data_IF_807762100861
#
_entry.id   IF_807762100861
#
_cell.length_a   1.000
_cell.length_b   1.000
_cell.length_c   1.000
_cell.angle_alpha   90.00
_cell.angle_beta   90.00
_cell.angle_gamma   90.00
#
_symmetry.space_group_name_H-M   'P 1'
#
loop_
_entity.id
_entity.type
_entity.pdbx_description
1 polymer ?
#
# COMPACT_ATOMS: atom_id res chain seq x y z
N UNK A 1 -5.86 6.51 20.69
CA UNK A 1 -4.73 7.02 19.57
C UNK A 1 -3.78 6.09 19.49
N UNK A 2 -3.03 6.32 18.20
CA UNK A 2 -2.08 4.71 18.49
C UNK A 2 -0.74 4.98 19.34
N UNK A 3 -0.48 6.17 19.49
CA UNK A 3 0.81 6.70 20.28
C UNK A 3 0.21 6.19 22.02
N UNK A 4 -1.26 5.83 22.55
CA UNK A 4 -2.03 5.80 24.04
C UNK A 4 -1.56 3.80 23.53
N UNK A 5 -0.95 3.20 22.74
CA UNK A 5 -1.01 1.94 22.75
C UNK A 5 0.21 1.03 23.81
N UNK A 6 0.14 0.63 24.82
CA UNK A 6 0.97 0.22 25.42
C UNK A 6 1.78 -0.78 24.76
N UNK A 7 3.20 -0.99 25.47
CA UNK A 7 4.18 -1.85 25.22
C UNK A 7 4.75 -1.89 23.70
N UNK A 8 4.08 -0.74 22.79
CA UNK A 8 5.15 -0.65 21.54
C UNK A 8 6.62 -0.88 21.41
N UNK A 9 7.25 -1.33 20.87
CA UNK A 9 8.76 -1.09 20.76
C UNK A 9 9.40 -1.09 19.72
N UNK A 10 8.61 -0.94 18.73
CA UNK A 10 9.32 -0.88 17.57
C UNK A 10 10.21 1.19 17.33
N UNK A 11 9.03 1.77 18.00
CA UNK A 11 9.74 3.45 17.68
C UNK A 11 10.28 3.71 19.16
N UNK A 12 10.97 4.93 18.34
CA UNK A 12 12.34 5.64 19.56
C UNK A 12 11.25 7.26 19.64
N UNK A 13 11.85 7.82 20.39
CA UNK A 13 11.21 9.57 20.18
C UNK A 13 10.82 10.19 19.20
N UNK A 14 12.14 9.98 18.35
CA UNK A 14 12.35 10.76 17.46
C UNK A 14 11.04 10.11 15.90
N UNK A 15 10.80 9.08 15.93
CA UNK A 15 9.39 8.40 15.31
C UNK A 15 8.23 9.13 15.72
N UNK A 16 8.48 8.78 17.14
CA UNK A 16 6.97 9.78 17.80
C UNK A 16 6.82 11.33 17.41
N UNK A 17 7.71 12.19 17.35
CA UNK A 17 7.59 13.41 16.79
C UNK A 17 7.39 13.08 15.67
N UNK A 18 8.12 12.49 14.91
CA UNK A 18 7.64 13.00 13.34
C UNK A 18 6.04 12.10 13.15
N UNK A 19 5.41 11.28 14.22
CA UNK A 19 4.14 11.15 14.13
C UNK A 19 3.39 12.11 14.44
N UNK A 20 3.61 13.11 15.38
CA UNK A 20 2.75 14.02 15.41
C UNK A 20 2.78 14.94 14.37
N UNK A 21 3.39 15.16 13.68
CA UNK A 21 4.10 15.78 12.36
C UNK A 21 2.73 15.82 11.26
N UNK A 22 3.00 13.93 11.33
CA UNK A 22 2.20 13.02 10.29
C UNK A 22 0.51 13.39 10.49
N UNK A 23 0.26 13.35 11.82
CA UNK A 23 -1.14 13.13 12.17
C UNK A 23 -1.52 14.48 12.55
N UNK A 24 -0.77 15.53 12.48
CA UNK A 24 -1.32 16.85 12.53
C UNK A 24 -1.58 17.25 11.70
N UNK A 25 -1.08 17.19 10.34
CA UNK A 25 -1.15 17.45 8.75
C UNK A 25 -2.41 16.42 8.04
N UNK A 26 -2.43 15.02 8.21
CA UNK A 26 -3.65 14.48 8.02
C UNK A 26 -4.99 15.02 8.83
N UNK A 27 -4.67 15.42 9.87
CA UNK A 27 -5.80 16.34 10.46
C UNK A 27 -6.28 17.01 9.73
N UNK A 28 -5.59 17.99 9.69
CA UNK A 28 -5.31 19.35 8.76
C UNK A 28 -5.90 19.13 7.13
N UNK A 29 -5.56 18.62 6.75
CA UNK A 29 -5.22 18.35 4.98
C UNK A 29 -5.93 17.49 4.52
N UNK A 30 -5.98 16.06 5.16
CA UNK A 30 -6.38 15.02 4.74
C UNK A 30 -8.18 14.62 5.23
N UNK A 31 -8.33 14.16 6.73
CA UNK A 31 -9.26 13.97 6.97
C UNK A 31 -10.71 14.92 6.87
N UNK A 32 -10.37 16.32 6.62
CA UNK A 32 -11.87 17.26 6.08
C UNK A 32 -12.11 16.66 4.92
N UNK A 33 -11.13 16.31 3.65
CA UNK A 33 -11.48 16.61 2.38
C UNK A 33 -11.65 14.63 1.77
N UNK A 34 -11.75 13.57 3.05
CA UNK A 34 -12.15 12.33 2.31
C UNK A 34 -13.69 11.99 1.37
N UNK A 35 -14.15 12.82 2.14
CA UNK A 35 -15.61 12.32 1.58
C UNK A 35 -15.68 13.09 0.47
N UNK A 36 -14.98 14.40 -0.29
CA UNK A 36 -14.68 14.96 -1.74
C UNK A 36 -13.90 13.69 -2.31
N UNK A 37 -12.51 13.40 -1.79
CA UNK A 37 -12.07 12.42 -2.71
C UNK A 37 -12.58 11.37 -3.04
N UNK A 38 -13.33 10.44 -1.78
CA UNK A 38 -14.35 9.25 -2.32
C UNK A 38 -15.33 9.87 -3.52
N UNK A 39 -15.82 10.74 -3.44
CA UNK A 39 -16.90 11.58 -4.47
C UNK A 39 -16.21 11.10 -5.82
N UNK A 40 -14.91 12.23 -5.54
CA UNK A 40 -14.07 12.60 -7.11
C UNK A 40 -13.37 10.98 -7.45
N UNK A 41 -13.34 10.30 -6.58
CA UNK A 41 -12.41 9.24 -6.58
C UNK A 41 -11.16 9.07 -7.29
N UNK A 42 -10.48 9.92 -6.38
CA UNK A 42 -9.16 10.90 -7.10
C UNK A 42 -8.40 11.61 -5.27
N UNK A 43 -7.63 11.95 -5.12
CA UNK A 43 -6.92 12.28 -4.25
C UNK A 43 -6.26 13.40 -5.04
N UNK A 44 -6.44 14.73 -4.86
CA UNK A 44 -5.89 15.52 -5.72
C UNK A 44 -4.29 15.55 -5.47
N UNK A 45 -3.38 15.95 -6.51
CA UNK A 45 -1.98 16.03 -6.94
C UNK A 45 -1.19 17.06 -5.85
N UNK A 46 -2.17 18.30 -5.45
CA UNK A 46 -1.73 19.14 -4.52
C UNK A 46 -1.67 18.64 -3.13
N UNK A 47 -2.43 17.42 -2.47
CA UNK A 47 -2.14 16.93 -1.49
C UNK A 47 -0.87 16.41 -1.37
N UNK A 48 -0.50 15.34 -2.41
CA UNK A 48 0.92 14.55 -2.83
C UNK A 48 2.61 15.29 -2.50
N UNK A 49 1.80 16.80 -2.81
CA UNK A 49 3.08 17.94 -2.82
C UNK A 49 3.21 18.95 -1.43
N UNK A 50 1.96 18.93 -1.02
CA UNK A 50 1.84 19.21 0.38
C UNK A 50 2.53 17.99 1.63
N UNK A 51 2.10 16.90 1.23
CA UNK A 51 2.72 15.46 2.32
C UNK A 51 4.26 15.57 1.99
N UNK A 52 4.78 16.01 0.47
CA UNK A 52 6.47 16.12 0.54
C UNK A 52 6.81 17.45 1.36
N UNK A 53 6.26 18.07 1.45
CA UNK A 53 7.21 19.78 2.02
C UNK A 53 7.36 19.33 3.51
N UNK A 54 5.92 18.06 4.25
CA UNK A 54 6.57 17.68 5.29
C UNK A 54 7.61 16.69 5.58
N UNK A 55 8.25 16.05 4.78
CA UNK A 55 9.19 15.03 4.75
C UNK A 55 8.27 13.70 4.47
N UNK A 56 6.76 13.64 4.38
CA UNK A 56 5.55 12.58 4.39
C UNK A 56 6.30 11.47 3.41
N UNK A 57 6.44 12.12 2.32
CA UNK A 57 6.94 10.85 0.94
C UNK A 57 8.82 10.46 1.01
N UNK A 58 8.45 8.97 0.74
CA UNK A 58 9.69 8.58 0.62
C UNK A 58 10.66 8.61 1.50
N UNK A 59 10.15 8.97 2.84
CA UNK A 59 11.47 9.49 3.96
C UNK A 59 12.79 8.56 3.96
N UNK A 60 12.93 7.28 3.44
CA UNK A 60 13.94 6.49 3.15
C UNK A 60 15.01 6.50 2.06
N UNK A 61 14.46 7.79 1.22
CA UNK A 61 15.54 8.05 0.18
C UNK A 61 17.05 8.38 0.85
N UNK A 62 17.93 8.85 0.33
CA UNK A 62 19.00 8.78 0.81
C UNK A 62 19.65 10.20 0.51
N UNK A 63 19.64 11.24 1.75
CA UNK A 63 20.28 12.76 1.48
C UNK A 63 20.64 13.08 0.35
N UNK A 64 21.64 12.42 -0.60
CA UNK A 64 22.41 13.13 -1.64
C UNK A 64 20.80 12.82 -3.16
N UNK A 65 20.25 12.27 -2.73
CA UNK A 65 19.04 12.34 -3.46
C UNK A 65 17.63 12.78 -3.19
N UNK A 66 18.03 14.31 -2.21
CA UNK A 66 16.71 14.55 -1.88
C UNK A 66 15.71 14.26 -0.44
N UNK A 67 15.97 13.26 -0.02
CA UNK A 67 15.04 12.43 0.72
C UNK A 67 15.84 12.75 2.44
N UNK A 68 15.35 11.91 2.97
CA UNK A 68 15.83 12.05 4.48
C UNK A 68 17.03 11.22 5.19
N UNK A 69 17.02 9.93 4.62
CA UNK A 69 17.60 9.17 4.97
C UNK A 69 17.62 8.52 6.18
N UNK A 70 15.84 8.27 6.35
CA UNK A 70 15.86 7.96 7.38
C UNK A 70 15.25 6.48 7.31
N UNK A 71 14.92 5.84 8.57
CA UNK A 71 14.49 3.97 8.16
C UNK A 71 13.22 4.12 8.07
N UNK A 72 13.02 2.43 8.00
CA UNK A 72 11.46 1.87 7.63
C UNK A 72 10.45 2.31 8.62
N UNK A 73 10.77 2.37 9.78
CA UNK A 73 10.17 3.07 10.57
C UNK A 73 9.11 4.30 10.49
N UNK A 74 9.69 5.21 9.95
CA UNK A 74 9.12 6.59 9.78
C UNK A 74 7.98 6.08 8.26
N UNK A 75 8.19 5.09 7.31
CA UNK A 75 7.07 4.60 6.42
C UNK A 75 6.31 4.34 6.88
N UNK A 76 6.35 3.10 8.24
CA UNK A 76 5.08 2.38 9.16
C UNK A 76 4.46 3.41 9.88
N UNK A 77 5.07 4.62 10.06
CA UNK A 77 3.92 5.63 11.13
C UNK A 77 3.09 6.45 9.94
N UNK A 78 3.72 6.74 8.57
CA UNK A 78 2.58 7.32 7.74
C UNK A 78 1.60 6.81 7.46
N UNK A 79 2.22 5.04 7.12
CA UNK A 79 1.19 4.02 6.62
C UNK A 79 -0.30 3.98 8.18
N UNK A 80 0.47 3.36 9.66
CA UNK A 80 -0.03 3.78 10.73
C UNK A 80 -1.28 4.74 10.42
N UNK A 81 -0.72 6.26 10.84
CA UNK A 81 -1.40 7.22 10.74
C UNK A 81 -2.68 7.44 9.54
N UNK A 82 -1.96 6.96 8.59
CA UNK A 82 -3.09 7.01 7.50
C UNK A 82 -4.14 5.98 7.48
N UNK A 83 -3.99 4.87 7.70
CA UNK A 83 -4.74 4.14 7.92
C UNK A 83 -5.78 4.33 9.33
N UNK A 84 -5.30 4.72 9.87
CA UNK A 84 -6.14 5.19 11.57
C UNK A 84 -6.72 6.32 10.92
N UNK A 85 -6.58 7.21 10.69
CA UNK A 85 -7.26 8.21 10.16
C UNK A 85 -8.22 8.10 8.89
N UNK A 86 -8.15 6.81 8.34
CA UNK A 86 -8.79 7.22 6.97
C UNK A 86 -8.47 7.84 5.83
N UNK A 87 -7.16 8.48 5.56
CA UNK A 87 -7.08 9.17 4.77
C UNK A 87 -6.69 7.86 3.46
N UNK A 88 -7.26 7.74 2.70
CA UNK A 88 -6.95 7.57 1.19
C UNK A 88 -6.17 7.38 0.30
N UNK A 89 -5.00 8.12 0.25
CA UNK A 89 -3.86 8.41 -0.79
C UNK A 89 -3.01 7.25 -0.84
N UNK A 90 -2.26 6.96 -2.05
CA UNK A 90 -1.78 5.80 -2.40
C UNK A 90 -0.44 5.97 -1.95
N UNK A 91 0.08 6.78 -0.55
CA UNK A 91 1.70 6.92 -0.83
C UNK A 91 2.39 5.73 -0.46
N UNK A 92 1.69 4.56 0.43
CA UNK A 92 2.26 2.98 0.80
C UNK A 92 2.89 2.71 -0.46
N UNK A 93 2.06 2.73 -1.82
CA UNK A 93 2.94 2.16 -3.24
C UNK A 93 3.81 2.84 -3.55
N UNK A 94 3.71 3.93 -3.39
CA UNK A 94 4.56 5.06 -4.15
C UNK A 94 6.29 5.53 -3.25
N UNK A 95 6.13 5.25 -1.87
CA UNK A 95 6.91 5.42 -1.00
C UNK A 95 7.86 4.12 -0.53
N UNK A 96 7.18 2.87 -0.09
CA UNK A 96 7.84 2.04 0.49
C UNK A 96 7.68 0.71 -0.29
N UNK A 97 7.26 1.01 -2.17
CA UNK A 97 7.36 0.30 -2.75
C UNK A 97 7.58 0.45 -4.21
N UNK A 98 7.29 1.21 -4.74
CA UNK A 98 8.24 2.26 -6.15
C UNK A 98 9.84 2.69 -5.85
N UNK A 99 8.99 3.38 -5.49
CA UNK A 99 10.26 4.39 -4.36
C UNK A 99 11.94 3.41 -4.46
N UNK A 100 11.95 2.64 -3.24
CA UNK A 100 12.36 1.76 -2.66
C UNK A 100 13.05 0.65 -4.25
N UNK A 101 12.33 -0.10 -5.39
CA UNK A 101 12.63 -0.36 -6.39
C UNK A 101 13.63 0.98 -7.26
N UNK A 102 13.64 1.80 -7.29
CA UNK A 102 14.33 2.82 -7.73
C UNK A 102 15.52 3.16 -7.06
N UNK A 103 15.54 3.36 -5.45
CA UNK A 103 16.75 3.05 -4.83
C UNK A 103 17.85 1.83 -5.01
N UNK A 104 16.95 0.83 -4.77
CA UNK A 104 17.72 -0.62 -4.80
C UNK A 104 18.38 -1.09 -6.35
N UNK A 105 17.68 -0.85 -7.11
CA UNK A 105 17.91 -1.19 -8.22
C UNK A 105 18.42 0.25 -9.65
N UNK A 106 17.87 1.13 -9.22
CA UNK A 106 17.58 2.14 -10.28
C UNK A 106 19.52 2.43 -10.62
N UNK A 107 19.57 3.34 -12.19
CA UNK A 107 21.47 3.86 -12.30
C UNK A 107 21.16 5.32 -11.26
N UNK A 108 22.26 5.61 -11.19
CA UNK A 108 22.76 6.45 -10.42
C UNK A 108 21.89 7.98 -11.02
N UNK A 109 21.58 7.97 -12.38
CA UNK A 109 21.25 8.74 -13.37
C UNK A 109 19.37 9.09 -13.09
N UNK A 110 19.45 7.55 -13.12
CA UNK A 110 18.04 7.15 -12.99
C UNK A 110 17.60 8.01 -11.31
N UNK A 111 18.25 7.52 -10.34
CA UNK A 111 18.28 8.11 -8.91
C UNK A 111 18.14 9.94 -8.64
N UNK A 112 18.74 10.30 -9.62
CA UNK A 112 19.16 12.05 -9.50
C UNK A 112 18.16 12.67 -10.20
N UNK A 113 17.45 12.03 -11.39
CA UNK A 113 16.12 12.05 -12.05
C UNK A 113 14.95 12.31 -11.50
N UNK A 114 14.79 10.69 -10.51
CA UNK A 114 13.42 10.63 -9.92
C UNK A 114 13.17 10.91 -8.44
N UNK A 115 14.11 10.31 -7.75
CA UNK A 115 13.99 10.52 -6.40
C UNK A 115 13.47 11.84 -5.70
N UNK A 116 14.51 13.19 -6.35
CA UNK A 116 13.68 14.44 -5.90
C UNK A 116 12.63 14.69 -6.05
N UNK A 117 12.19 14.18 -7.17
CA UNK A 117 10.96 14.54 -7.40
C UNK A 117 9.70 13.50 -6.96
N UNK A 118 10.16 12.63 -6.30
CA UNK A 118 9.44 11.61 -5.63
C UNK A 118 8.96 11.87 -4.25
N UNK A 119 10.19 12.89 -3.95
CA UNK A 119 10.01 12.84 -2.24
C UNK A 119 9.33 14.38 -2.27
N UNK A 120 9.16 15.40 -2.93
CA UNK A 120 8.28 16.13 -3.32
C UNK A 120 7.02 16.34 -3.71
N UNK A 121 6.40 15.21 -3.98
CA UNK A 121 5.28 14.88 -4.58
C UNK A 121 5.14 15.50 -6.22
N UNK A 122 5.89 15.98 -6.47
CA UNK A 122 6.11 16.53 -8.08
C UNK A 122 5.63 15.15 -8.87
N UNK A 123 6.39 14.29 -8.58
CA UNK A 123 6.27 13.14 -10.14
C UNK A 123 5.51 11.81 -8.97
N UNK A 124 4.33 11.40 -9.11
CA UNK A 124 3.35 10.36 -8.53
C UNK A 124 3.57 9.11 -9.14
N UNK A 125 3.93 8.17 -8.39
CA UNK A 125 4.19 7.12 -9.30
C UNK A 125 3.20 5.74 -8.82
N UNK A 126 2.98 4.50 -9.94
CA UNK A 126 2.67 3.09 -9.95
C UNK A 126 3.55 2.04 -10.43
N UNK A 127 3.22 1.15 -10.00
CA UNK A 127 3.82 0.03 -10.55
C UNK A 127 2.76 -0.97 -11.34
N UNK A 128 2.88 -1.36 -12.33
CA UNK A 128 1.83 -2.12 -13.53
C UNK A 128 2.44 -3.48 -13.63
N UNK A 129 1.78 -3.76 -12.80
CA UNK A 129 2.51 -5.72 -12.84
C UNK A 129 1.43 -6.74 -13.62
N UNK A 130 0.29 -6.74 -13.09
CA UNK A 130 -1.08 -7.50 -13.12
C UNK A 130 -1.83 -6.98 -14.44
N UNK A 131 -2.42 -8.21 -15.35
CA UNK A 131 -2.75 -7.89 -16.37
C UNK A 131 -4.22 -8.49 -16.42
N UNK A 132 -5.52 -8.25 -17.48
CA UNK A 132 -6.55 -9.19 -17.45
C UNK A 132 -6.73 -10.52 -17.47
N UNK A 133 -5.84 -11.42 -18.11
CA UNK A 133 -5.16 -12.27 -17.74
C UNK A 133 -4.44 -13.14 -16.74
N UNK A 134 -3.80 -12.35 -15.98
CA UNK A 134 -2.90 -12.63 -15.37
C UNK A 134 -2.39 -12.04 -13.86
N UNK A 135 -3.19 -12.14 -12.55
CA UNK A 135 -2.05 -11.69 -11.40
C UNK A 135 -1.65 -12.59 -10.25
N UNK A 136 -1.76 -13.32 -9.80
CA UNK A 136 -0.76 -14.32 -9.04
C UNK A 136 -0.28 -15.16 -9.79
N UNK A 137 -0.30 -15.76 -11.19
CA UNK A 137 0.86 -15.93 -12.04
C UNK A 137 1.72 -14.86 -13.02
N UNK A 138 2.53 -14.15 -11.97
CA UNK A 138 3.45 -12.81 -13.17
C UNK A 138 4.00 -13.31 -13.63
N UNK A 139 4.57 -15.01 -13.74
CA UNK A 139 5.19 -15.30 -15.20
C UNK A 139 4.47 -15.38 -16.83
N UNK A 140 3.30 -15.17 -16.61
CA UNK A 140 2.21 -15.77 -17.47
C UNK A 140 1.82 -13.93 -18.13
N UNK A 141 2.49 -12.86 -17.80
CA UNK A 141 2.23 -11.58 -18.23
C UNK A 141 2.42 -11.78 -19.82
N UNK A 142 1.58 -11.00 -20.24
CA UNK A 142 2.06 -11.23 -22.17
C UNK A 142 2.33 -9.48 -22.86
N UNK A 143 2.62 -8.53 -21.52
CA UNK A 143 3.05 -6.87 -21.82
C UNK A 143 4.27 -7.34 -22.42
N UNK A 144 4.84 -6.63 -23.60
CA UNK A 144 6.30 -6.88 -24.20
C UNK A 144 6.78 -5.64 -24.33
N UNK A 145 8.23 -5.54 -24.26
CA UNK A 145 9.30 -4.13 -24.35
C UNK A 145 10.25 -4.88 -25.47
N UNK A 146 10.23 -4.58 -26.34
CA UNK A 146 10.87 -5.50 -27.63
C UNK A 146 12.10 -4.07 -28.08
N UNK A 147 13.24 -4.55 -28.52
CA UNK A 147 13.94 -3.55 -28.61
C UNK A 147 13.77 -3.12 -29.91
N UNK A 148 14.23 -1.61 -30.11
CA UNK A 148 14.37 -1.15 -31.68
C UNK A 148 15.06 -0.35 -31.48
N UNK A 149 16.50 -0.32 -32.50
CA UNK A 149 17.71 0.36 -32.06
C UNK A 149 17.77 0.58 -30.40
N UNK A 150 18.12 1.95 -30.05
CA UNK A 150 18.06 2.25 -28.53
C UNK A 150 17.32 2.73 -27.76
N UNK A 151 16.13 1.89 -28.34
CA UNK A 151 14.95 2.24 -27.55
C UNK A 151 14.03 0.79 -27.31
N UNK A 152 13.57 0.42 -26.31
CA UNK A 152 12.34 -0.62 -25.85
C UNK A 152 10.77 0.24 -26.67
N UNK A 153 9.90 -1.24 -27.48
CA UNK A 153 8.87 -0.45 -28.13
C UNK A 153 7.77 -1.36 -26.72
N UNK A 154 6.95 -0.28 -25.86
CA UNK A 154 6.15 -1.04 -25.04
C UNK A 154 5.12 -1.72 -25.71
N UNK A 155 4.26 -3.05 -25.39
CA UNK A 155 2.79 -3.12 -25.89
C UNK A 155 2.25 -4.06 -25.16
N UNK A 156 1.04 -3.75 -24.46
CA UNK A 156 0.13 -4.59 -24.11
C UNK A 156 -0.94 -3.47 -23.32
N UNK A 157 -1.14 -4.24 -22.25
CA UNK A 157 -2.43 -3.90 -21.28
C UNK A 157 -2.11 -4.52 -19.75
N UNK A 158 -2.51 -3.57 -19.48
CA UNK A 158 -2.54 -3.11 -17.58
C UNK A 158 -3.53 -2.83 -16.64
N UNK A 159 -4.29 -3.65 -15.41
CA UNK A 159 -5.14 -3.98 -14.78
C UNK A 159 -5.11 -3.48 -13.25
N UNK A 160 -5.69 -3.53 -12.61
CA UNK A 160 -6.54 -2.98 -11.11
C UNK A 160 -4.93 -2.11 -10.59
N UNK A 161 -4.40 -1.30 -11.64
CA UNK A 161 -3.01 -0.20 -11.47
C UNK A 161 -3.44 0.75 -10.30
N UNK A 162 -2.97 0.58 -9.61
CA UNK A 162 -2.85 2.08 -7.82
C UNK A 162 -2.72 2.72 -8.56
N UNK A 163 -2.94 4.24 -8.17
CA UNK A 163 -2.65 5.48 -9.08
C UNK A 163 -2.63 5.79 -10.13
N UNK A 164 -3.26 4.80 -10.97
CA UNK A 164 -2.87 4.82 -12.49
C UNK A 164 -3.57 6.10 -13.30
N UNK A 165 -4.16 7.05 -12.43
CA UNK A 165 -4.78 7.97 -12.53
C UNK A 165 -3.70 9.17 -12.61
N UNK A 166 -3.45 9.39 -11.24
CA UNK A 166 -2.46 10.15 -11.38
C UNK A 166 -0.98 9.90 -11.26
N UNK A 167 -0.33 9.05 -11.71
CA UNK A 167 0.92 8.90 -11.79
C UNK A 167 1.44 9.15 -13.24
N UNK A 168 2.64 10.24 -12.89
CA UNK A 168 3.22 10.20 -13.73
C UNK A 168 4.29 9.56 -14.33
N UNK A 169 4.90 8.43 -13.31
CA UNK A 169 6.11 7.53 -13.70
C UNK A 169 5.31 6.14 -13.70
N UNK A 170 5.34 5.08 -14.40
CA UNK A 170 4.88 3.72 -14.68
C UNK A 170 6.07 2.79 -14.21
N UNK A 171 6.42 2.31 -13.29
CA UNK A 171 7.02 0.87 -13.53
C UNK A 171 6.34 -0.09 -13.87
N UNK A 172 6.67 -0.65 -15.30
CA UNK A 172 6.09 -1.26 -15.89
C UNK A 172 6.85 -3.32 -16.07
N UNK A 173 6.21 -4.01 -15.32
CA UNK A 173 6.77 -5.18 -15.76
C UNK A 173 5.96 -6.17 -17.25
N UNK A 174 7.39 -6.28 -17.98
CA UNK A 174 7.23 -6.43 -19.28
C UNK A 174 8.03 -7.55 -19.81
N UNK A 175 7.34 -8.29 -20.73
CA UNK A 175 8.44 -9.54 -21.31
C UNK A 175 9.52 -8.55 -22.22
N UNK A 176 10.86 -8.39 -21.86
CA UNK A 176 12.08 -8.08 -22.97
C UNK A 176 12.89 -9.38 -23.66
N UNK A 177 12.28 -11.00 -23.17
CA UNK A 177 12.50 -11.80 -24.10
C UNK A 177 11.32 -12.65 -23.76
N UNK A 178 10.67 -12.88 -24.76
CA UNK A 178 9.73 -13.99 -24.78
C UNK A 178 10.01 -15.53 -25.10
N UNK A 179 11.03 -15.70 -25.12
CA UNK A 179 11.72 -17.21 -25.43
C UNK A 179 12.33 -17.58 -24.55
N UNK A 180 12.61 -17.29 -23.68
CA UNK A 180 13.29 -16.69 -22.35
C UNK A 180 12.84 -18.21 -21.27
N UNK A 181 13.98 -19.16 -21.04
CA UNK A 181 13.67 -20.42 -20.00
C UNK A 181 14.53 -20.23 -19.17
N UNK A 182 14.00 -20.48 -17.56
CA UNK A 182 12.70 -20.73 -17.44
C UNK A 182 11.80 -18.87 -17.69
N UNK A 183 10.83 -18.52 -17.83
CA UNK A 183 9.79 -18.03 -18.41
C UNK A 183 10.11 -16.23 -17.84
N UNK A 184 10.59 -16.25 -16.25
CA UNK A 184 10.82 -15.44 -15.28
C UNK A 184 11.94 -14.84 -15.42
N UNK A 185 13.02 -15.37 -16.70
CA UNK A 185 13.84 -14.79 -17.06
C UNK A 185 13.78 -13.76 -18.02
N UNK A 186 12.97 -13.92 -18.96
CA UNK A 186 13.10 -13.13 -19.35
C UNK A 186 11.69 -11.32 -19.38
N UNK A 187 11.98 -10.97 -18.26
CA UNK A 187 10.76 -10.58 -17.28
C UNK A 187 11.36 -8.85 -17.22
N UNK A 188 11.39 -7.80 -17.43
CA UNK A 188 11.93 -6.87 -17.21
C UNK A 188 11.27 -5.33 -16.29
N UNK A 189 11.87 -4.54 -15.96
CA UNK A 189 10.72 -3.72 -15.23
C UNK A 189 11.20 -2.28 -15.71
N UNK A 190 10.16 -2.15 -16.66
CA UNK A 190 10.36 -0.15 -17.85
C UNK A 190 9.84 0.50 -17.00
N UNK A 191 10.85 1.73 -16.88
CA UNK A 191 10.46 3.19 -16.41
C UNK A 191 9.49 3.84 -17.65
N UNK A 192 8.03 3.88 -17.72
CA UNK A 192 7.38 4.79 -18.88
C UNK A 192 7.22 6.04 -18.21
N UNK A 193 7.05 7.00 -18.68
CA UNK A 193 6.78 8.00 -17.87
C UNK A 193 5.03 8.41 -18.85
N UNK A 194 4.23 8.97 -18.23
CA UNK A 194 2.78 8.66 -18.66
C UNK A 194 2.66 9.98 -19.52
N UNK A 195 3.58 10.46 -19.94
CA UNK A 195 3.07 11.65 -21.32
C UNK A 195 4.05 10.97 -22.63
N UNK A 196 4.02 9.78 -22.70
CA UNK A 196 4.69 9.39 -24.05
C UNK A 196 3.61 8.98 -24.65
N UNK A 197 3.46 9.19 -26.06
CA UNK A 197 2.56 9.07 -27.34
C UNK A 197 2.72 7.11 -27.31
N UNK A 198 1.47 6.74 -27.48
CA UNK A 198 0.87 5.33 -27.25
C UNK A 198 0.07 5.03 -26.04
N UNK A 199 1.06 6.17 -25.06
CA UNK A 199 0.33 5.62 -23.28
C UNK A 199 -0.83 6.38 -23.42
N UNK A 200 -2.12 5.03 -22.47
CA UNK A 200 -2.79 5.40 -22.29
C UNK A 200 -4.34 5.35 -21.16
N UNK A 201 -4.34 6.25 -20.54
CA UNK A 201 -5.20 5.75 -19.20
C UNK A 201 -6.51 5.04 -19.60
N UNK A 202 -6.87 3.90 -18.81
CA UNK A 202 -8.20 3.88 -18.89
C UNK A 202 -8.76 4.08 -17.98
N UNK A 203 -10.35 3.62 -17.97
CA UNK A 203 -11.31 4.19 -16.77
C UNK A 203 -10.76 4.06 -15.55
N UNK A 204 -10.89 4.82 -14.82
CA UNK A 204 -11.45 4.56 -13.07
C UNK A 204 -12.08 2.94 -12.82
N UNK A 205 -11.54 2.13 -12.50
CA UNK A 205 -11.80 0.99 -12.28
C UNK A 205 -13.15 1.72 -11.08
N UNK A 206 -14.13 0.98 -10.83
CA UNK A 206 -15.65 0.98 -10.10
C UNK A 206 -15.74 -0.09 -9.23
N UNK A 207 -14.73 0.21 -7.83
CA UNK A 207 -14.96 -0.84 -6.91
C UNK A 207 -15.86 -1.28 -5.89
N UNK A 208 -15.51 -1.82 -4.60
CA UNK A 208 -16.20 -2.07 -3.37
C UNK A 208 -16.10 -1.14 -2.35
N UNK A 209 -15.00 -0.62 -2.49
CA UNK A 209 -14.28 0.40 -1.31
C UNK A 209 -13.15 0.82 -1.99
N UNK A 210 -12.58 1.84 -1.13
CA UNK A 210 -11.59 2.78 -1.13
C UNK A 210 -11.87 3.22 -2.69
N UNK A 211 -12.35 4.09 -2.62
CA UNK A 211 -12.88 5.00 -3.78
C UNK A 211 -12.26 5.71 -4.61
N UNK A 212 -11.56 6.91 -3.33
CA UNK A 212 -11.00 7.67 -3.46
C UNK A 212 -9.63 7.53 -3.97
N UNK A 213 -9.06 6.15 -3.85
CA UNK A 213 -7.42 5.49 -3.96
C UNK A 213 -7.84 4.67 -5.05
N UNK A 214 -7.20 5.97 -6.68
CA UNK A 214 -7.66 5.72 -7.68
C UNK A 214 -6.97 4.56 -8.49
N UNK A 215 -7.94 3.14 -9.06
CA UNK A 215 -7.26 2.28 -9.60
C UNK A 215 -7.78 2.30 -10.82
N UNK A 216 -6.64 1.71 -12.07
CA UNK A 216 -7.24 1.89 -13.44
C UNK A 216 -6.80 0.75 -14.12
N UNK A 217 -7.25 0.98 -15.53
CA UNK A 217 -6.22 0.17 -16.28
C UNK A 217 -5.62 0.90 -17.34
N UNK A 218 -4.59 0.36 -17.53
CA UNK A 218 -3.31 1.65 -18.49
C UNK A 218 -3.28 0.63 -19.54
N UNK A 219 -2.86 1.49 -21.03
CA UNK A 219 -2.42 0.88 -22.42
C UNK A 219 -1.18 1.06 -22.98
N UNK A 220 -0.73 0.29 -23.41
CA UNK A 220 0.72 0.83 -24.17
C UNK A 220 0.50 0.39 -25.53
N UNK A 221 0.17 0.80 -26.62
CA UNK A 221 0.44 1.34 -27.89
C UNK A 221 1.77 1.80 -28.86
N UNK A 222 2.71 0.70 -29.15
CA UNK A 222 3.65 0.90 -29.81
C UNK A 222 4.67 2.07 -28.99
N UNK A 223 4.64 2.29 -27.41
CA UNK A 223 5.25 3.30 -26.67
C UNK A 223 6.82 2.83 -26.71
N UNK A 224 7.56 4.14 -27.21
CA UNK A 224 8.91 4.30 -26.85
C UNK A 224 9.39 4.69 -25.86
N UNK A 225 10.16 4.09 -25.16
CA UNK A 225 11.28 4.15 -23.91
C UNK A 225 12.66 4.21 -24.36
N UNK A 226 13.45 5.37 -23.92
CA UNK A 226 14.71 5.05 -23.77
C UNK A 226 15.19 2.98 -23.19
N UNK A 227 16.15 2.77 -23.83
CA UNK A 227 16.78 1.51 -22.83
C UNK A 227 17.41 1.92 -21.71
N UNK A 228 17.98 2.92 -21.35
CA UNK A 228 18.19 3.71 -20.45
C UNK A 228 16.95 3.56 -19.19
N UNK A 229 16.00 3.22 -19.81
CA UNK A 229 14.58 3.28 -18.63
C UNK A 229 14.30 1.89 -18.57
N UNK A 230 15.12 1.23 -18.58
CA UNK A 230 15.40 -0.38 -17.75
C UNK A 230 15.75 -0.35 -16.55
N UNK A 231 15.27 -0.96 -15.76
CA UNK A 231 15.53 -0.77 -13.95
C UNK A 231 16.45 -1.80 -14.24
N UNK A 232 17.45 -1.54 -13.57
CA UNK A 232 18.44 -2.41 -13.17
C UNK A 232 19.14 -3.20 -14.29
N UNK A 233 19.01 -4.45 -14.11
CA UNK A 233 19.50 -5.58 -15.61
C UNK A 233 18.42 -6.18 -16.32
N UNK A 234 18.40 -6.39 -17.96
CA UNK A 234 17.46 -6.83 -17.83
C UNK A 234 17.41 -8.02 -18.17
N UNK A 235 15.97 -8.66 -18.07
CA UNK A 235 15.72 -9.98 -17.62
C UNK A 235 15.73 -10.46 -15.98
N UNK A 236 15.92 -9.18 -15.26
CA UNK A 236 16.40 -9.42 -13.89
C UNK A 236 14.90 -9.01 -12.89
N UNK A 237 13.92 -8.71 -13.93
CA UNK A 237 13.08 -8.02 -13.42
C UNK A 237 12.25 -8.40 -11.82
N UNK A 238 11.78 -9.74 -12.84
CA UNK A 238 10.93 -11.03 -11.54
C UNK A 238 11.79 -11.27 -10.41
N UNK A 239 13.07 -11.41 -10.58
CA UNK A 239 13.91 -11.10 -9.27
C UNK A 239 13.75 -9.90 -8.05
N UNK A 240 14.38 -8.88 -8.91
CA UNK A 240 13.57 -7.80 -7.83
C UNK A 240 12.20 -7.80 -7.16
N UNK A 241 11.24 -7.98 -7.98
CA UNK A 241 9.71 -8.05 -7.32
C UNK A 241 9.74 -8.80 -6.45
N UNK A 242 10.74 -10.11 -6.39
CA UNK A 242 10.37 -11.30 -5.24
C UNK A 242 11.41 -10.44 -4.18
N UNK A 243 12.59 -9.93 -4.12
CA UNK A 243 13.08 -9.38 -3.33
C UNK A 243 12.35 -8.16 -2.31
N UNK A 244 11.62 -7.40 -2.99
CA UNK A 244 10.95 -6.52 -2.41
C UNK A 244 9.58 -6.93 -1.70
N UNK A 245 9.32 -7.95 -1.89
CA UNK A 245 7.83 -8.20 -1.20
C UNK A 245 8.05 -8.74 -0.18
N UNK A 246 8.73 -8.93 0.69
CA UNK A 246 9.05 -8.86 2.37
C UNK A 246 8.39 -7.20 3.02
N UNK A 247 9.18 -6.19 2.87
CA UNK A 247 8.53 -5.40 2.77
C UNK A 247 7.19 -4.55 2.60
N UNK A 248 6.70 -4.58 1.57
CA UNK A 248 5.52 -4.49 0.27
C UNK A 248 4.13 -5.09 1.28
N UNK A 249 4.41 -6.20 1.80
CA UNK A 249 3.94 -7.22 2.57
C UNK A 249 3.66 -6.69 4.14
N UNK A 250 4.88 -6.47 4.67
CA UNK A 250 4.93 -5.63 5.94
C UNK A 250 4.05 -3.76 6.00
N UNK A 251 4.37 -3.38 4.75
CA UNK A 251 3.23 -2.28 4.59
C UNK A 251 2.48 -2.47 4.49
N UNK A 252 1.78 -3.57 3.94
CA UNK A 252 -0.04 -3.92 4.08
C UNK A 252 -0.34 -4.57 5.32
N UNK A 253 0.83 -5.36 6.28
CA UNK A 253 -0.01 -5.86 7.80
C UNK A 253 0.43 -4.69 8.42
N UNK A 254 1.36 -3.44 8.44
CA UNK A 254 1.10 -2.30 9.31
C UNK A 254 -0.05 -0.97 8.93
N UNK A 255 -0.75 -1.31 7.76
CA UNK A 255 -1.92 -0.25 7.94
C UNK A 255 -3.14 -1.03 7.88
N UNK A 256 -3.18 -2.55 7.96
CA UNK A 256 -4.26 -3.51 8.30
C UNK A 256 -4.57 -3.39 9.88
N UNK A 257 -3.36 -3.67 10.13
CA UNK A 257 -3.74 -3.65 12.13
C UNK A 257 -4.20 -2.62 12.58
N UNK A 258 -3.39 -1.03 12.25
CA UNK A 258 -3.96 0.45 12.63
C UNK A 258 -5.20 0.53 11.85
N UNK A 259 -5.50 0.63 11.15
CA UNK A 259 -6.88 0.36 10.44
C UNK A 259 -7.94 -0.22 11.29
N UNK A 260 -7.60 -2.00 11.80
CA UNK A 260 -8.79 -2.01 12.66
C UNK A 260 -8.52 -2.20 14.17
N UNK A 261 -7.02 -1.33 14.56
CA UNK A 261 -7.19 -0.63 15.71
C UNK A 261 -8.54 0.64 16.15
N UNK A 262 -8.31 1.28 14.32
CA UNK A 262 -9.76 2.33 14.31
C UNK A 262 -10.65 1.45 14.34
N UNK A 263 -11.15 0.78 14.05
CA UNK A 263 -12.22 -0.22 13.64
C UNK A 263 -13.37 0.08 15.11
N UNK A 264 -11.90 -0.79 16.08
CA UNK A 264 -12.33 -1.06 17.49
C UNK A 264 -12.28 0.09 17.98
N UNK A 265 -11.91 1.29 18.12
CA UNK A 265 -11.85 2.86 18.77
C UNK A 265 -13.41 3.25 18.48
N UNK A 266 -13.61 3.12 17.37
CA UNK A 266 -14.84 3.41 16.53
C UNK A 266 -16.46 2.89 17.28
N UNK A 267 -16.07 1.78 17.66
CA UNK A 267 -16.96 0.55 17.68
C UNK A 267 -17.59 0.48 19.73
N UNK A 268 -16.30 0.87 20.37
CA UNK A 268 -15.95 1.12 21.56
C UNK A 268 -16.84 2.22 21.64
N UNK A 269 -16.51 3.09 21.16
CA UNK A 269 -17.05 4.52 21.34
C UNK A 269 -18.55 4.76 21.44
N UNK A 270 -18.98 3.92 19.72
CA UNK A 270 -20.29 3.96 19.79
C UNK A 270 -21.38 2.94 20.49
N UNK A 271 -20.59 1.92 20.87
CA UNK A 271 -21.54 0.90 21.67
C UNK A 271 -21.75 1.99 23.35
N UNK A 272 -21.02 2.31 23.57
CA UNK A 272 -21.20 3.11 25.28
C UNK A 272 -21.98 4.61 24.82
N UNK A 273 -22.27 4.89 24.10
CA UNK A 273 -23.40 5.92 23.52
C UNK A 273 -24.31 5.53 23.10
N UNK A 274 -24.42 4.55 22.42
CA UNK A 274 -25.88 3.64 21.89
C UNK A 274 -26.91 3.33 22.88
N UNK A 275 -27.87 3.78 23.37
CA UNK A 275 -28.85 3.68 23.91
C UNK A 275 -29.96 1.84 23.35
N UNK A 276 -29.99 1.03 23.65
CA UNK A 276 -30.97 0.14 23.68
C UNK A 276 -31.20 -0.60 25.00
N UNK A 277 -33.07 -0.83 24.96
CA UNK A 277 -33.64 -1.47 26.24
C UNK A 277 -33.13 -0.31 27.17
N UNK A 278 -32.66 -1.04 28.38
CA UNK A 278 -32.72 -0.10 29.59
C UNK A 278 -31.61 0.50 29.62
N UNK A 279 -30.50 0.30 28.92
CA UNK A 279 -29.33 0.48 29.17
C UNK A 279 -28.29 1.10 27.83
N UNK A 280 -26.73 0.81 27.61
CA UNK A 280 -26.04 1.15 26.32
C UNK A 280 -25.85 0.03 25.95
N UNK A 281 -25.35 0.09 25.17
CA UNK A 281 -25.12 -1.72 23.59
C UNK A 281 -24.05 -1.92 24.62
N UNK A 282 -23.14 -1.65 25.17
CA UNK A 282 -21.72 -1.45 25.92
C UNK A 282 -22.21 -2.26 26.83
N UNK A 283 -23.71 -2.40 28.07
CA UNK A 283 -23.66 -2.72 29.06
C UNK A 283 -23.96 -4.55 28.60
N UNK A 284 -23.91 -4.82 27.74
CA UNK A 284 -24.63 -6.41 27.49
C UNK A 284 -23.44 -7.11 27.32
N UNK A 285 -23.62 -8.30 28.17
CA UNK A 285 -22.90 -9.25 27.92
C UNK A 285 -21.79 -9.68 26.90
N UNK A 286 -23.14 -9.97 25.79
CA UNK A 286 -21.93 -10.78 24.32
C UNK A 286 -21.43 -9.30 23.82
N UNK A 287 -21.68 -8.19 23.80
CA UNK A 287 -21.32 -7.33 23.82
C UNK A 287 -19.56 -7.11 24.28
N UNK A 288 -19.52 -6.79 25.52
CA UNK A 288 -18.46 -6.67 26.09
C UNK A 288 -17.42 -8.31 25.80
N UNK A 289 -17.73 -9.37 25.87
CA UNK A 289 -17.13 -10.39 25.26
C UNK A 289 -16.51 -10.68 23.95
N UNK A 290 -17.49 -10.28 23.04
CA UNK A 290 -16.76 -9.64 21.66
C UNK A 290 -15.66 -8.63 21.56
N UNK A 291 -16.22 -7.55 22.63
CA UNK A 291 -15.00 -6.47 22.52
C UNK A 291 -13.65 -6.93 23.02
N UNK A 292 -13.71 -7.84 24.26
CA UNK A 292 -12.43 -8.37 25.09
C UNK A 292 -11.66 -9.01 24.19
N UNK A 293 -12.17 -10.29 23.47
CA UNK A 293 -11.59 -10.93 22.01
C UNK A 293 -10.88 -10.26 21.06
N UNK A 294 -11.55 -9.23 20.34
CA UNK A 294 -10.98 -8.34 19.79
C UNK A 294 -10.02 -7.67 20.39
N UNK A 295 -9.62 -7.06 21.33
CA UNK A 295 -8.56 -6.08 22.33
C UNK A 295 -7.64 -7.24 22.15
N UNK A 296 -8.18 -8.62 22.96
CA UNK A 296 -6.91 -9.25 22.87
C UNK A 296 -6.47 -9.14 21.76
N UNK A 297 -6.45 -10.06 20.63
CA UNK A 297 -6.17 -9.71 18.89
C UNK A 297 -5.62 -8.53 18.62
N UNK A 298 -5.80 -7.46 18.83
CA UNK A 298 -5.26 -6.25 18.56
C UNK A 298 -3.66 -6.36 19.46
N UNK A 299 -4.25 -6.37 20.90
CA UNK A 299 -2.78 -6.40 21.32
C UNK A 299 -1.57 -7.69 21.33
N UNK A 300 -1.61 -8.47 20.68
CA UNK A 300 -1.42 -9.53 20.11
C UNK A 300 -0.55 -9.27 18.79
N UNK A 301 -1.29 -8.74 17.70
CA UNK A 301 -1.01 -7.98 16.39
C UNK A 301 -0.06 -6.87 16.75
N UNK A 302 -0.59 -6.18 17.48
CA UNK A 302 0.86 -4.90 17.37
C UNK A 302 1.64 -5.82 18.57
N UNK A 303 1.96 -6.47 19.02
CA UNK A 303 3.82 -7.03 19.39
C UNK A 303 3.78 -7.81 18.50
N UNK A 304 3.36 -8.74 17.41
CA UNK A 304 4.17 -9.00 16.58
C UNK A 304 4.35 -8.28 15.56
N UNK A 305 3.84 -7.24 14.79
CA UNK A 305 4.02 -5.99 14.05
C UNK A 305 5.37 -5.43 14.39
N UNK A 306 5.33 -5.11 15.48
CA UNK A 306 6.91 -4.26 16.27
C UNK A 306 8.06 -5.40 16.47
N UNK A 307 7.56 -6.32 16.46
CA UNK A 307 8.51 -7.54 16.20
C UNK A 307 8.53 -8.05 14.82
N UNK A 308 8.39 -7.85 13.76
CA UNK A 308 8.09 -7.87 12.58
C UNK A 308 9.00 -6.39 11.94
N UNK A 309 8.93 -5.12 12.27
CA UNK A 309 9.54 -3.94 12.17
C UNK A 309 10.85 -4.01 12.58
N UNK A 310 11.00 -4.56 13.67
CA UNK A 310 12.41 -4.69 14.29
C UNK A 310 13.25 -5.45 13.71
N UNK A 311 13.23 -6.55 12.89
CA UNK A 311 13.03 -7.73 11.92
C UNK A 311 13.91 -7.52 10.57
N UNK A 312 12.70 -6.63 10.14
CA UNK A 312 13.10 -5.82 9.10
C UNK A 312 14.42 -4.67 8.69
N UNK A 313 14.35 -3.89 10.27
CA UNK A 313 14.87 -2.72 10.16
C UNK A 313 16.68 -3.25 10.39
N UNK A 314 16.31 -4.30 10.90
CA UNK A 314 17.86 -5.16 11.19
C UNK A 314 18.03 -6.09 9.50
N UNK A 315 17.66 -5.93 8.76
CA UNK A 315 18.28 -6.58 7.50
C UNK A 315 17.54 -7.96 7.57
N UNK A 316 17.43 -8.49 8.42
CA UNK A 316 16.68 -9.99 9.36
C UNK A 316 14.75 -10.26 8.90
N UNK A 317 14.30 -10.23 7.91
CA UNK A 317 12.75 -9.83 8.03
C UNK A 317 12.78 -11.03 6.97
N UNK A 318 12.54 -12.29 6.60
CA UNK A 318 12.32 -13.65 5.86
C UNK A 318 10.93 -13.26 4.68
N UNK A 319 11.07 -14.00 3.55
CA UNK A 319 9.79 -13.82 2.74
C UNK A 319 8.73 -14.49 2.92
N UNK A 320 9.33 -15.32 4.03
CA UNK A 320 8.38 -16.39 4.80
C UNK A 320 7.64 -15.29 6.19
N UNK A 321 8.03 -14.97 7.11
CA UNK A 321 7.97 -14.07 7.95
C UNK A 321 7.12 -12.65 7.45
N UNK A 322 7.12 -12.47 6.18
CA UNK A 322 6.58 -10.94 5.86
C UNK A 322 5.10 -11.67 5.51
N UNK A 323 5.38 -12.69 4.84
CA UNK A 323 4.58 -13.63 4.07
C UNK A 323 3.37 -13.67 5.20
N UNK A 324 3.68 -14.25 6.63
CA UNK A 324 2.78 -14.48 7.83
C UNK A 324 2.18 -13.40 8.40
N UNK A 325 3.32 -12.04 8.45
CA UNK A 325 2.50 -11.00 8.84
C UNK A 325 1.40 -10.16 7.80
N UNK A 326 1.29 -10.17 6.76
CA UNK A 326 0.45 -9.94 5.98
C UNK A 326 -0.88 -10.54 6.06
N UNK A 327 -0.65 -12.30 5.87
CA UNK A 327 -1.69 -13.47 5.95
C UNK A 327 -2.70 -13.00 7.22
N UNK A 328 -1.74 -13.12 8.66
CA UNK A 328 -2.39 -12.67 10.02
C UNK A 328 -3.00 -11.33 10.24
N UNK A 329 -2.43 -10.01 10.04
CA UNK A 329 -3.08 -8.89 10.15
C UNK A 329 -4.03 -8.70 8.97
N UNK A 330 -4.17 -9.08 7.48
CA UNK A 330 -4.99 -8.78 6.87
C UNK A 330 -6.96 -9.84 7.67
N UNK A 331 -6.41 -10.96 7.69
CA UNK A 331 -7.31 -11.98 8.13
C UNK A 331 -7.96 -11.45 9.52
N UNK A 332 -7.17 -10.75 10.43
CA UNK A 332 -7.45 -10.17 11.84
C UNK A 332 -8.54 -8.52 11.54
N UNK A 333 -7.96 -8.01 10.29
CA UNK A 333 -8.84 -6.60 9.76
C UNK A 333 -10.17 -6.97 9.30
N UNK A 334 -10.01 -8.59 8.79
CA UNK A 334 -11.43 -8.73 8.16
C UNK A 334 -12.40 -9.24 8.99
N UNK A 335 -11.85 -9.56 10.11
CA UNK A 335 -12.92 -10.40 11.27
C UNK A 335 -13.18 -9.56 11.93
N UNK A 336 -12.23 -8.30 12.48
CA UNK A 336 -12.26 -6.95 12.80
C UNK A 336 -13.46 -5.99 12.36
N UNK A 337 -13.29 -5.64 11.50
CA UNK A 337 -14.67 -5.10 10.38
C UNK A 337 -15.85 -6.11 10.79
N UNK A 338 -15.81 -7.31 10.54
CA UNK A 338 -17.60 -7.43 10.16
C UNK A 338 -17.53 -7.96 11.69
N UNK A 339 -16.72 -7.92 13.07
CA UNK A 339 -17.72 -7.85 14.26
C UNK A 339 -17.96 -6.77 14.43
N UNK A 340 -16.94 -5.62 14.27
CA UNK A 340 -17.78 -4.00 14.61
C UNK A 340 -18.72 -3.37 14.22
N UNK A 341 -18.98 -3.84 12.80
CA UNK A 341 -20.10 -3.67 11.50
C UNK A 341 -21.15 -4.36 12.31
N UNK A 342 -21.54 -5.42 13.03
CA UNK A 342 -21.88 -6.29 13.73
C UNK A 342 -22.99 -5.25 14.21
N UNK A 343 -21.60 -5.03 15.09
CA UNK A 343 -22.61 -4.31 16.94
C UNK A 343 -22.63 -2.68 16.79
N UNK A 344 -22.75 -2.02 15.78
CA UNK A 344 -23.10 -0.99 15.14
C UNK A 344 -24.84 -1.50 14.65
N UNK A 345 -25.02 -2.67 14.53
CA UNK A 345 -26.12 -2.88 14.01
C UNK A 345 -26.97 -2.06 12.41
N UNK A 346 -28.20 -1.98 12.33
CA UNK A 346 -28.67 -0.91 11.58
C UNK A 346 -27.65 0.23 10.72
N UNK A 347 -27.23 0.92 11.51
CA UNK A 347 -25.75 2.07 11.74
C UNK A 347 -25.18 1.68 10.60
N UNK A 348 -24.42 0.99 11.27
CA UNK A 348 -23.40 -0.10 11.03
C UNK A 348 -23.41 -0.54 8.89
N UNK A 349 -24.46 -0.34 8.49
CA UNK A 349 -25.16 -0.12 6.95
C UNK A 349 -25.40 0.48 6.57
N UNK A 350 -25.31 2.05 7.28
CA UNK A 350 -25.25 2.82 6.33
C UNK A 350 -23.90 3.84 5.92
N UNK A 351 -23.78 3.88 5.02
CA UNK A 351 -22.28 4.82 4.38
C UNK A 351 -22.25 5.90 4.69
N UNK A 352 -23.25 6.73 6.05
CA UNK A 352 -22.67 7.92 6.56
C UNK A 352 -21.94 7.67 8.00
N UNK A 353 -21.73 6.32 8.38
CA UNK A 353 -20.97 5.94 9.79
C UNK A 353 -19.76 5.10 8.90
N UNK A 354 -18.99 5.98 9.87
CA UNK A 354 -17.08 5.22 9.19
C UNK A 354 -17.10 3.75 8.99
N UNK A 355 -17.55 3.26 9.88
CA UNK A 355 -17.27 1.96 9.67
C UNK A 355 -18.07 1.13 8.33
N UNK A 356 -19.16 1.92 7.85
CA UNK A 356 -19.47 0.78 6.76
C UNK A 356 -18.35 1.21 5.48
N UNK A 357 -17.77 1.90 5.46
CA UNK A 357 -16.23 2.49 4.98
C UNK A 357 -15.77 1.75 4.73
N UNK A 358 -15.19 1.43 6.39
CA UNK A 358 -14.10 0.38 6.64
C UNK A 358 -13.68 -0.76 5.94
N UNK A 359 -15.40 -1.25 6.48
CA UNK A 359 -15.53 -2.64 6.09
C UNK A 359 -15.45 -2.85 4.75
N UNK A 360 -16.30 -1.84 3.73
CA UNK A 360 -15.69 -2.07 1.96
C UNK A 360 -14.47 -1.74 1.78
N UNK A 361 -13.58 -1.00 2.49
CA UNK A 361 -12.40 -0.98 2.16
C UNK A 361 -11.10 -1.96 2.68
N UNK A 362 -11.44 -2.82 3.68
CA UNK A 362 -10.88 -3.61 4.31
C UNK A 362 -10.58 -5.13 2.93
N UNK A 363 -11.46 -5.22 2.49
CA UNK A 363 -12.29 -6.43 1.56
C UNK A 363 -11.02 -7.02 0.72
N UNK A 364 -10.82 -5.67 0.25
CA UNK A 364 -8.81 -6.05 -0.36
C UNK A 364 -7.81 -6.06 -0.32
N UNK A 365 -7.75 -6.23 0.93
CA UNK A 365 -6.40 -6.07 2.10
C UNK A 365 -5.97 -7.62 1.77
N UNK A 366 -6.70 -8.71 2.00
CA UNK A 366 -6.53 -10.00 1.13
C UNK A 366 -6.09 -10.69 0.03
N UNK A 367 -6.83 -10.10 -1.03
CA UNK A 367 -6.29 -9.94 -2.46
C UNK A 367 -5.21 -9.49 -2.89
N UNK A 368 -4.53 -7.87 -2.98
CA UNK A 368 -3.28 -7.17 -2.91
C UNK A 368 -1.79 -7.72 -2.14
N UNK A 369 -0.79 -7.12 -3.19
CA UNK A 369 0.27 -7.78 -2.68
C UNK A 369 0.66 -9.42 -2.39
N UNK A 370 -0.15 -9.78 -3.55
CA UNK A 370 -0.39 -11.76 -2.92
C UNK A 370 -1.79 -11.84 -2.49
N UNK A 371 -2.51 -13.00 -2.88
CA UNK A 371 -3.59 -13.56 -1.96
C UNK A 371 -2.96 -13.90 -0.87
N UNK A 372 -4.73 -14.51 0.07
CA UNK A 372 -3.72 -14.60 1.33
C UNK A 372 -3.64 -16.50 0.92
N UNK A 373 -4.11 -17.03 -0.10
CA UNK A 373 -3.99 -18.09 -0.61
C UNK A 373 -2.53 -18.27 -0.87
N UNK A 374 -1.58 -17.26 -1.53
CA UNK A 374 -0.21 -17.07 -1.99
C UNK A 374 0.57 -17.06 -0.46
N UNK A 375 -0.27 -16.33 0.12
CA UNK A 375 0.83 -16.25 1.56
C UNK A 375 1.00 -17.53 2.14
N UNK A 376 -0.43 -18.72 2.48
CA UNK A 376 -0.62 -19.70 2.64
C UNK A 376 0.50 -20.79 1.89
N UNK A 377 0.97 -20.47 0.69
CA UNK A 377 1.40 -21.47 -0.05
C UNK A 377 3.16 -21.37 0.32
N UNK A 378 3.14 -19.91 -0.04
CA UNK A 378 4.52 -19.73 0.34
C UNK A 378 4.99 -19.58 2.15
N UNK A 379 4.11 -20.16 3.23
CA UNK A 379 4.44 -20.25 4.21
C UNK A 379 4.60 -22.28 4.19
N UNK A 380 4.17 -22.40 3.73
CA UNK A 380 3.69 -23.97 3.43
C UNK A 380 5.03 -24.86 3.00
N UNK A 381 5.07 -24.05 1.98
CA UNK A 381 6.53 -24.87 1.29
C UNK A 381 8.05 -24.48 2.41
N UNK A 382 8.42 -23.60 3.48
CA UNK A 382 8.91 -23.69 4.42
C UNK A 382 8.97 -24.53 5.06
N UNK A 383 7.70 -25.27 5.43
CA UNK A 383 7.64 -26.35 6.72
C UNK A 383 8.23 -27.75 6.29
#
# INVERSE_FOLDING_TARGET
MLDTIPGRFAYNEDHEAFRQTVRSFLQKEGVPNVNQWEADRLVPKEFWRKAGEIGMLCPTVPEEFGGLGLDFGYNSIVNEEMAYLGVPAGFTLHSDIVCDYLVAYGSEEQKKQWLPRFVSGETITAIAMTEPGTGSDLQSIRTSAKKDGNHYVVNGSKTYITNGQNADLILVVAKTDPDAKPAYKGMSIILVESDREGFKRGRKLDKIGQDAADTSELFFEDVRVPMTNCLGEEGKGFIYLMSQLPQERLSIAVGTQASAQKAFDETVEFTKTRKAFAGMVFDFQNTKFVLADLKSKLQIGWAHLDWAIKRHLAGELTPTEGAAAKLWHTELQWEMMDKCLQLHGGAGYMNEYPIARMWRAARVSRIYGGTNEIMKELIGRSL
#
